data_IF_853918676328
#
_entry.id   IF_853918676328
#
_cell.length_a   1.000
_cell.length_b   1.000
_cell.length_c   1.000
_cell.angle_alpha   90.00
_cell.angle_beta   90.00
_cell.angle_gamma   90.00
#
_symmetry.space_group_name_H-M   'P 1'
#
loop_
_entity.id
_entity.type
_entity.pdbx_description
1 polymer ?
#
# COMPACT_ATOMS: atom_id res chain seq x y z
N UNK A 1 -8.35 10.52 -1.65
CA UNK A 1 -8.41 10.62 -2.54
C UNK A 1 -6.91 11.03 -3.39
N UNK A 2 -6.26 10.91 -4.38
CA UNK A 2 -5.46 11.75 -4.96
C UNK A 2 -5.33 13.03 -5.06
N UNK A 3 -4.27 13.82 -4.45
CA UNK A 3 -4.29 15.01 -4.87
C UNK A 3 -4.34 15.17 -6.38
N UNK A 4 -3.84 16.26 -7.10
CA UNK A 4 -4.11 16.68 -8.68
C UNK A 4 -2.87 16.22 -9.18
N UNK A 5 -2.21 16.14 -8.52
CA UNK A 5 -0.46 15.56 -8.84
C UNK A 5 0.04 14.11 -8.94
N UNK A 6 -1.66 13.59 -8.62
CA UNK A 6 -1.87 12.26 -8.47
C UNK A 6 -1.07 12.07 -6.55
N UNK A 7 0.09 12.50 -5.88
CA UNK A 7 0.41 12.30 -4.47
C UNK A 7 -1.02 12.00 -3.68
N UNK A 8 -0.53 10.89 -2.56
CA UNK A 8 -2.04 10.86 -1.33
C UNK A 8 -1.46 11.83 -0.54
N UNK A 9 -2.64 12.19 0.05
CA UNK A 9 -2.34 13.09 1.86
C UNK A 9 -1.86 12.56 2.80
N UNK A 10 -1.72 10.85 2.52
CA UNK A 10 -0.71 10.18 3.85
C UNK A 10 -2.18 9.67 4.97
N UNK A 11 -1.73 8.96 6.01
CA UNK A 11 -2.80 8.40 6.79
C UNK A 11 -3.11 9.40 7.83
N UNK A 12 -4.45 9.16 7.89
CA UNK A 12 -4.93 10.32 9.17
C UNK A 12 -5.71 8.75 10.01
N UNK A 13 -5.88 9.32 11.10
CA UNK A 13 -7.07 9.07 12.00
C UNK A 13 -7.93 9.91 12.79
N UNK A 14 -9.05 9.75 12.60
CA UNK A 14 -9.98 10.65 12.86
C UNK A 14 -10.28 10.28 14.76
N UNK A 15 -10.36 11.27 15.73
CA UNK A 15 -11.22 10.77 16.64
C UNK A 15 -12.71 11.29 17.12
N UNK A 16 -13.31 10.31 17.66
CA UNK A 16 -14.93 10.41 17.75
C UNK A 16 -15.06 11.54 18.74
N UNK A 17 -14.08 11.49 20.27
CA UNK A 17 -14.09 12.23 21.01
C UNK A 17 -14.35 13.71 20.97
N UNK A 18 -13.33 13.85 19.95
CA UNK A 18 -12.79 15.51 20.18
C UNK A 18 -13.28 15.67 18.69
N UNK A 19 -13.41 14.91 17.68
CA UNK A 19 -14.18 15.33 16.40
C UNK A 19 -12.94 15.70 15.33
N UNK A 20 -12.00 15.06 15.98
CA UNK A 20 -10.41 15.88 15.12
C UNK A 20 -10.00 14.97 14.18
N UNK A 21 -9.64 15.18 13.06
CA UNK A 21 -8.17 14.56 12.51
C UNK A 21 -7.03 14.54 12.63
N UNK A 22 -6.08 13.44 13.11
CA UNK A 22 -4.78 13.79 12.94
C UNK A 22 -4.06 13.21 12.21
N UNK A 23 -2.97 13.62 11.72
CA UNK A 23 -2.20 13.27 10.57
C UNK A 23 -1.07 12.40 11.08
N UNK A 24 -1.48 11.25 10.32
CA UNK A 24 0.20 10.45 10.92
C UNK A 24 1.41 10.50 9.90
N UNK A 25 0.71 10.47 8.70
CA UNK A 25 1.64 10.68 7.40
C UNK A 25 1.21 11.56 6.18
N UNK A 26 2.18 11.92 5.59
CA UNK A 26 2.41 12.75 4.12
C UNK A 26 2.29 11.93 2.78
N UNK A 27 2.43 10.43 3.27
CA UNK A 27 1.96 9.73 2.07
C UNK A 27 1.78 8.17 2.26
N UNK A 28 1.29 7.34 1.45
CA UNK A 28 0.86 6.39 1.67
C UNK A 28 -0.89 6.16 1.81
N UNK A 29 -1.23 5.48 1.58
CA UNK A 29 -3.09 4.57 1.49
C UNK A 29 -3.06 3.31 1.89
N UNK A 30 -4.49 3.11 1.84
CA UNK A 30 -5.02 1.85 2.21
C UNK A 30 -4.54 1.31 4.26
N UNK A 31 -4.69 2.09 4.78
CA UNK A 31 -4.32 1.72 6.14
C UNK A 31 -5.41 0.82 7.25
N UNK A 32 -4.20 0.07 7.68
CA UNK A 32 -4.72 -0.87 8.65
C UNK A 32 -4.65 -1.23 9.77
N UNK A 33 -5.75 -1.17 10.63
CA UNK A 33 -4.92 -1.07 12.10
C UNK A 33 -4.21 -2.43 12.39
N UNK A 34 -3.33 -2.73 13.71
CA UNK A 34 -3.03 -3.64 13.79
C UNK A 34 -3.09 -3.64 15.51
N UNK A 35 -3.55 -4.76 16.39
CA UNK A 35 -4.62 -4.52 17.54
C UNK A 35 -4.19 -3.93 18.84
N UNK A 36 -2.78 -3.19 18.33
CA UNK A 36 -2.37 -2.15 19.05
C UNK A 36 -2.79 -0.55 18.52
N UNK A 37 -1.78 0.26 18.52
CA UNK A 37 -1.36 1.77 18.57
C UNK A 37 -1.16 2.01 17.24
N UNK A 38 -0.82 1.15 15.88
CA UNK A 38 -0.02 1.27 14.89
C UNK A 38 -0.71 0.89 14.11
N UNK A 39 -0.38 1.56 12.38
CA UNK A 39 -1.09 1.38 10.65
C UNK A 39 -0.07 0.93 10.59
N UNK A 40 -0.55 -0.27 9.67
CA UNK A 40 0.41 -0.83 8.51
C UNK A 40 -0.76 0.16 7.08
N UNK A 41 0.36 0.46 6.46
CA UNK A 41 -0.05 1.30 5.26
C UNK A 41 0.87 0.70 3.88
N UNK A 42 0.36 1.38 2.61
CA UNK A 42 1.09 0.91 1.47
C UNK A 42 1.84 2.24 0.93
N UNK A 43 2.95 2.41 0.69
CA UNK A 43 3.24 3.24 -0.29
C UNK A 43 4.31 2.69 -1.46
N UNK A 44 4.32 2.91 -2.64
CA UNK A 44 5.75 2.62 -3.21
C UNK A 44 5.50 1.19 -3.39
N UNK A 45 4.65 0.22 -3.31
CA UNK A 45 4.92 -1.22 -3.64
C UNK A 45 5.32 -1.64 -1.87
N UNK A 46 5.48 -1.36 -1.30
CA UNK A 46 5.85 -1.34 0.29
C UNK A 46 4.97 -1.24 1.19
N UNK A 47 4.97 -1.88 2.38
CA UNK A 47 4.18 -2.05 3.52
C UNK A 47 5.43 -1.36 4.75
N UNK A 48 4.92 -0.35 4.95
CA UNK A 48 4.89 0.59 6.18
C UNK A 48 4.26 0.08 7.30
N UNK A 49 4.77 0.45 8.74
CA UNK A 49 4.05 0.32 9.88
C UNK A 49 4.56 1.97 10.37
N UNK A 50 3.47 2.88 10.98
CA UNK A 50 3.35 3.70 11.81
C UNK A 50 2.88 3.88 13.05
N UNK A 51 4.04 4.22 14.12
CA UNK A 51 3.71 4.75 15.85
C UNK A 51 2.45 5.24 15.61
N UNK A 52 1.13 5.27 15.84
CA UNK A 52 0.35 6.76 16.24
C UNK A 52 0.68 7.63 16.96
N UNK A 53 1.23 7.60 18.07
CA UNK A 53 2.06 8.37 19.20
C UNK A 53 2.89 9.35 18.67
N UNK A 54 4.22 8.39 17.78
CA UNK A 54 5.66 8.73 17.55
C UNK A 54 5.58 9.60 16.19
N UNK A 55 4.64 9.08 15.65
CA UNK A 55 4.42 9.18 14.35
C UNK A 55 5.56 8.80 13.05
N UNK A 56 6.50 8.24 13.82
CA UNK A 56 7.55 7.37 13.47
C UNK A 56 7.04 5.66 12.29
N UNK A 57 7.25 6.63 10.93
CA UNK A 57 6.95 5.79 10.23
C UNK A 57 8.34 4.47 9.19
N UNK A 58 8.20 3.45 9.62
CA UNK A 58 9.46 2.45 8.80
C UNK A 58 8.81 1.69 7.64
N UNK A 59 9.65 1.09 6.64
CA UNK A 59 9.31 0.09 6.30
C UNK A 59 9.56 -1.30 7.07
N UNK A 60 8.22 -2.21 6.47
CA UNK A 60 8.74 -3.53 6.79
C UNK A 60 8.90 -4.51 5.87
N UNK A 61 8.53 -4.53 4.90
CA UNK A 61 8.59 -5.38 3.52
C UNK A 61 8.19 -4.77 2.45
N UNK A 62 9.33 -4.96 1.59
CA UNK A 62 9.32 -4.54 -0.05
C UNK A 62 9.00 -5.69 -0.79
N UNK A 63 8.02 -5.90 -1.72
CA UNK A 63 7.73 -6.29 -2.92
C UNK A 63 8.03 -6.56 -4.29
N UNK A 64 9.16 -5.57 -4.10
CA UNK A 64 9.79 -5.35 -5.27
C UNK A 64 10.51 -6.39 -5.80
N UNK A 65 10.41 -6.37 -7.76
CA UNK A 65 9.72 -5.34 -8.57
C UNK A 65 8.24 -5.66 -9.05
N UNK A 66 7.90 -6.46 -7.75
CA UNK A 66 6.45 -6.80 -7.96
C UNK A 66 5.25 -5.28 -7.26
N UNK A 67 4.16 -5.55 -7.85
CA UNK A 67 3.23 -4.30 -7.21
C UNK A 67 2.28 -5.28 -6.30
N UNK A 68 1.85 -4.32 -4.69
CA UNK A 68 0.69 -4.94 -4.36
C UNK A 68 -0.88 -4.83 -5.51
N UNK A 69 -1.61 -5.87 -5.61
CA UNK A 69 -2.81 -5.65 -5.65
C UNK A 69 -3.79 -4.70 -4.95
N UNK A 70 -4.54 -3.80 -5.17
CA UNK A 70 -4.96 -2.79 -5.23
C UNK A 70 -5.90 -3.27 -4.25
N UNK A 71 -5.92 -2.32 -2.58
CA UNK A 71 -6.26 -2.82 -1.18
C UNK A 71 -6.38 -4.41 -0.89
N UNK A 72 -5.13 -5.01 -1.96
CA UNK A 72 -4.98 -6.57 -1.54
C UNK A 72 -3.94 -7.24 -0.65
N UNK A 73 -4.39 -6.51 0.37
CA UNK A 73 -3.82 -6.57 1.58
C UNK A 73 -4.47 -7.06 2.91
N UNK A 74 -4.08 -7.96 4.01
CA UNK A 74 -4.92 -7.83 5.37
C UNK A 74 -3.54 -8.37 6.24
N UNK A 75 -4.37 -8.19 7.46
CA UNK A 75 -3.27 -8.58 8.98
C UNK A 75 -4.12 -9.80 9.48
N UNK A 76 -4.11 -10.78 9.82
CA UNK A 76 -4.33 -11.90 10.42
C UNK A 76 -4.91 -11.13 11.82
N UNK A 77 -5.88 -11.96 12.32
CA UNK A 77 -6.45 -10.95 13.82
C UNK A 77 -5.66 -11.38 15.19
N UNK A 78 -4.65 -12.19 14.68
CA UNK A 78 -3.87 -12.02 15.78
C UNK A 78 -2.44 -11.43 15.45
N UNK A 79 -2.39 -10.67 14.80
CA UNK A 79 -1.10 -9.44 14.11
C UNK A 79 -0.21 -10.49 13.77
N UNK A 80 0.08 -11.57 13.75
CA UNK A 80 1.09 -12.55 13.77
C UNK A 80 1.41 -12.55 11.92
N UNK A 81 0.24 -12.38 11.23
CA UNK A 81 0.92 -12.68 9.67
C UNK A 81 0.11 -11.63 8.93
N UNK A 82 0.68 -11.23 7.71
CA UNK A 82 0.41 -10.26 6.65
C UNK A 82 -0.05 -10.78 5.34
N UNK A 83 -0.82 -11.11 5.18
CA UNK A 83 -1.41 -11.70 3.99
C UNK A 83 -1.35 -10.55 2.78
N UNK A 84 -0.86 -10.85 1.50
CA UNK A 84 -1.61 -10.35 0.59
C UNK A 84 -1.19 -10.56 -1.15
N UNK A 85 -1.95 -10.01 -1.73
CA UNK A 85 -1.95 -10.64 -3.39
C UNK A 85 -0.68 -9.42 -4.15
N UNK A 86 0.00 -10.13 -4.65
CA UNK A 86 1.11 -9.30 -5.71
C UNK A 86 0.25 -9.43 -7.49
N UNK A 87 0.56 -8.09 -8.04
CA UNK A 87 -0.02 -7.90 -8.76
C UNK A 87 0.92 -8.07 -9.94
N UNK A 88 1.29 -9.16 -10.77
CA UNK A 88 2.12 -9.57 -11.78
C UNK A 88 1.34 -8.52 -13.18
N UNK A 89 2.36 -8.10 -13.86
CA UNK A 89 1.82 -7.24 -14.85
C UNK A 89 2.46 -8.64 -16.00
N UNK A 90 2.38 -9.53 -16.77
CA UNK A 90 2.80 -9.98 -17.99
C UNK A 90 2.65 -9.58 -18.97
N UNK A 91 3.68 -9.27 -20.23
CA UNK A 91 3.09 -8.83 -21.45
C UNK A 91 3.94 -9.29 -22.31
N UNK A 92 3.31 -10.07 -23.13
CA UNK A 92 4.67 -11.41 -23.98
C UNK A 92 4.16 -10.21 -25.63
N UNK A 93 5.30 -10.25 -26.28
CA UNK A 93 4.76 -9.59 -27.58
C UNK A 93 5.57 -10.31 -28.81
N UNK A 94 4.86 -11.32 -29.68
CA UNK A 94 5.23 -12.28 -30.73
C UNK A 94 5.60 -11.14 -32.15
N UNK A 95 6.50 -11.74 -32.42
CA UNK A 95 6.62 -10.95 -34.08
C UNK A 95 6.57 -11.95 -35.11
N UNK A 96 5.39 -12.12 -35.78
CA UNK A 96 5.46 -12.72 -37.07
C UNK A 96 5.73 -12.04 -38.14
N UNK A 97 6.77 -13.03 -38.77
CA UNK A 97 7.18 -12.57 -40.34
C UNK A 97 6.52 -13.70 -41.48
N UNK A 98 5.04 -12.65 -42.06
CA UNK A 98 4.87 -13.36 -42.98
C UNK A 98 5.76 -13.55 -44.24
N UNK A 99 6.02 -14.84 -44.46
CA UNK A 99 6.78 -14.78 -45.82
C UNK A 99 5.61 -14.24 -46.61
N UNK A 100 6.16 -13.86 -47.64
CA UNK A 100 5.46 -13.48 -49.09
C UNK A 100 5.68 -14.88 -50.14
N UNK A 101 4.89 -15.91 -50.16
CA UNK A 101 5.17 -16.94 -51.44
C UNK A 101 4.76 -16.55 -52.92
N UNK A 102 6.11 -15.99 -53.37
CA UNK A 102 6.43 -15.84 -54.93
C UNK A 102 5.63 -14.95 -55.62
#
# INVERSE_FOLDING_TARGET
MPRQDGSYVGIMTYSLDSGRFDKLTDYGVDPIWHSDRRLLFIHEGKIHLVDSETRKAHEILSIAPQEMARRGFALSRDDRQIYFSVANTEADVWLMTLGTTI
#
